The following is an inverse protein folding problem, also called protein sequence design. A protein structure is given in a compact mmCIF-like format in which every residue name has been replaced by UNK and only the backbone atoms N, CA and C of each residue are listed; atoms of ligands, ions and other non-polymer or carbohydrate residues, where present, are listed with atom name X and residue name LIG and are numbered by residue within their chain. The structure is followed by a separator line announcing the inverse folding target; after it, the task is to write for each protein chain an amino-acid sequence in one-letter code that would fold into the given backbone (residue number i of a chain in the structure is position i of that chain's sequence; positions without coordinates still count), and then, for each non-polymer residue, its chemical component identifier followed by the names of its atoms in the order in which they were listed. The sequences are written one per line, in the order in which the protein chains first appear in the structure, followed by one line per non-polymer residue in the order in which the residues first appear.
data_IF_806010813224
#
_entry.id   IF_806010813224
#
_cell.length_a   1.000
_cell.length_b   1.000
_cell.length_c   1.000
_cell.angle_alpha   90.00
_cell.angle_beta   90.00
_cell.angle_gamma   90.00
#
_symmetry.space_group_name_H-M   'P 1'
#
loop_
_entity.id
_entity.type
_entity.pdbx_description
1 polymer ?
#
# COMPACT_ATOMS: atom_id res chain seq x y z
N UNK A 1 -25.08 4.00 32.05
CA UNK A 1 -24.47 3.84 30.42
C UNK A 1 -25.24 2.96 29.74
N UNK A 2 -26.33 3.02 29.42
CA UNK A 2 -27.50 1.86 28.58
C UNK A 2 -27.36 1.00 27.63
N UNK A 3 -27.96 0.20 27.33
CA UNK A 3 -27.40 -1.08 26.19
C UNK A 3 -27.77 -0.51 25.08
N UNK A 4 -28.78 0.61 24.92
CA UNK A 4 -28.55 1.35 23.69
C UNK A 4 -28.04 2.28 23.28
N UNK A 5 -27.21 3.38 24.43
CA UNK A 5 -26.22 4.47 24.12
C UNK A 5 -24.70 3.65 23.42
N UNK A 6 -25.09 2.63 24.33
CA UNK A 6 -23.32 1.31 23.90
C UNK A 6 -23.59 0.97 22.52
N UNK A 7 -24.90 0.55 22.10
CA UNK A 7 -24.87 0.19 20.72
C UNK A 7 -24.83 1.45 20.17
N UNK A 8 -25.31 2.05 19.80
CA UNK A 8 -25.14 4.13 19.33
C UNK A 8 -23.59 4.61 18.99
N UNK A 9 -22.80 4.02 20.17
CA UNK A 9 -21.32 4.55 20.42
C UNK A 9 -20.59 3.04 19.05
N UNK A 10 -20.87 2.09 19.83
CA UNK A 10 -20.55 1.24 18.70
C UNK A 10 -20.49 1.09 17.20
N UNK A 11 -21.78 1.62 16.77
CA UNK A 11 -22.28 2.00 15.22
C UNK A 11 -21.15 3.16 15.16
N UNK A 12 -21.36 4.13 15.45
CA UNK A 12 -20.19 5.35 15.44
C UNK A 12 -19.09 4.76 15.18
N UNK A 13 -18.43 4.17 16.17
CA UNK A 13 -17.21 4.27 16.03
C UNK A 13 -16.97 3.39 14.87
N UNK A 14 -17.68 2.14 14.52
CA UNK A 14 -17.95 1.55 13.34
C UNK A 14 -17.17 1.83 12.15
N UNK A 15 -18.72 3.43 11.86
CA UNK A 15 -18.61 4.18 11.00
C UNK A 15 -17.32 4.88 10.52
N UNK A 16 -16.50 5.10 11.74
CA UNK A 16 -15.41 5.91 11.64
C UNK A 16 -14.48 4.95 11.29
N UNK A 17 -14.54 3.91 11.91
CA UNK A 17 -13.37 2.77 11.12
C UNK A 17 -13.12 2.74 9.93
N UNK A 18 -14.69 2.33 9.20
CA UNK A 18 -14.59 1.98 7.72
C UNK A 18 -13.92 3.23 6.92
N UNK A 19 -14.50 4.41 7.41
CA UNK A 19 -13.93 5.62 7.25
C UNK A 19 -12.61 5.60 7.13
N UNK A 20 -12.02 5.55 8.07
CA UNK A 20 -10.14 6.07 8.22
C UNK A 20 -9.95 4.43 7.30
N UNK A 21 -10.20 3.32 7.66
CA UNK A 21 -9.68 2.44 6.56
C UNK A 21 -10.01 2.52 4.96
N UNK A 22 -10.86 3.26 4.73
CA UNK A 22 -10.89 3.38 3.29
C UNK A 22 -10.19 4.92 2.96
N UNK A 23 -9.94 5.97 3.84
CA UNK A 23 -9.04 6.67 3.46
C UNK A 23 -7.01 6.32 3.30
N UNK A 24 -6.86 4.92 4.32
CA UNK A 24 -5.85 4.51 4.53
C UNK A 24 -5.73 3.78 3.14
N UNK A 25 -6.78 3.34 2.36
CA UNK A 25 -6.59 2.55 1.68
C UNK A 25 -6.69 3.19 0.18
N UNK A 26 -6.98 4.35 0.66
CA UNK A 26 -6.51 5.75 -1.02
C UNK A 26 -5.03 6.33 -1.05
N UNK A 27 -4.68 6.65 0.30
CA UNK A 27 -3.53 6.96 0.66
C UNK A 27 -2.27 6.28 0.39
N UNK A 28 -2.51 4.75 0.40
CA UNK A 28 -1.62 3.38 -0.10
C UNK A 28 -1.83 3.79 -1.37
N UNK A 29 -2.90 3.99 -2.59
CA UNK A 29 -2.80 3.62 -3.99
C UNK A 29 -1.81 4.93 -4.74
N UNK A 30 -2.68 6.01 -4.01
CA UNK A 30 -1.38 7.76 -4.21
C UNK A 30 -0.38 7.31 -3.67
N UNK A 31 0.49 6.73 -3.27
CA UNK A 31 1.58 6.52 -2.57
C UNK A 31 2.56 5.24 -3.27
N UNK A 32 1.57 4.36 -3.66
CA UNK A 32 2.00 3.05 -4.86
C UNK A 32 2.26 3.68 -6.34
N UNK A 33 1.29 4.96 -6.85
CA UNK A 33 1.42 5.49 -7.48
C UNK A 33 2.92 6.54 -7.96
N UNK A 34 3.26 7.25 -6.57
CA UNK A 34 4.39 8.03 -6.76
C UNK A 34 5.60 7.17 -7.08
N UNK A 35 5.58 6.17 -6.46
CA UNK A 35 6.66 5.12 -6.34
C UNK A 35 7.12 4.59 -7.82
N UNK A 36 6.06 3.98 -8.36
CA UNK A 36 5.98 3.64 -10.09
C UNK A 36 6.72 4.48 -10.58
N UNK A 37 6.13 5.91 -10.30
CA UNK A 37 6.71 7.37 -11.31
C UNK A 37 7.89 7.59 -10.66
N UNK A 38 8.80 7.25 -9.66
CA UNK A 38 9.95 7.26 -8.92
C UNK A 38 10.87 6.72 -9.72
N UNK A 39 9.93 5.19 -9.58
CA UNK A 39 10.78 4.35 -10.53
C UNK A 39 11.23 4.56 -11.80
N UNK A 40 10.54 5.19 -12.57
CA UNK A 40 10.37 5.68 -14.15
C UNK A 40 11.31 6.60 -14.24
N UNK A 41 11.56 8.03 -13.35
CA UNK A 41 12.55 9.11 -13.21
C UNK A 41 14.06 8.47 -12.61
N UNK A 42 14.18 7.14 -12.16
CA UNK A 42 15.53 6.24 -11.54
C UNK A 42 16.16 6.20 -13.11
N UNK A 43 14.94 5.04 -13.29
CA UNK A 43 15.07 4.63 -15.14
C UNK A 43 16.07 5.65 -15.70
N UNK A 44 15.25 6.60 -16.45
CA UNK A 44 15.32 7.91 -17.64
C UNK A 44 16.76 8.04 -16.58
N UNK A 45 16.90 8.78 -15.47
CA UNK A 45 18.21 9.33 -14.93
C UNK A 45 19.50 8.53 -15.16
N UNK A 46 19.03 6.89 -14.92
CA UNK A 46 20.27 5.97 -15.08
C UNK A 46 20.88 6.15 -16.76
N UNK A 47 19.49 6.12 -17.52
CA UNK A 47 19.57 5.99 -19.58
C UNK A 47 20.50 7.24 -19.66
N UNK A 48 19.95 8.61 -19.11
CA UNK A 48 20.90 9.42 -19.04
C UNK A 48 22.68 9.71 -18.57
N UNK A 49 22.84 8.08 -18.05
CA UNK A 49 24.12 7.74 -17.59
C UNK A 49 24.18 8.50 -15.31
N UNK A 50 23.56 8.73 -15.47
CA UNK A 50 23.32 9.08 -14.29
C UNK A 50 23.84 7.89 -13.05
N UNK A 51 24.22 8.16 -12.10
CA UNK A 51 23.99 7.13 -10.99
C UNK A 51 23.04 7.05 -9.91
N UNK A 52 22.52 6.48 -9.29
CA UNK A 52 21.73 6.44 -8.65
C UNK A 52 21.74 5.61 -7.07
N UNK A 53 21.78 5.78 -6.14
CA UNK A 53 22.21 5.56 -4.72
C UNK A 53 21.05 6.41 -3.58
N UNK A 54 20.13 6.72 -3.80
CA UNK A 54 19.14 7.22 -2.67
C UNK A 54 18.72 6.13 -1.65
N UNK A 55 19.13 5.77 -0.79
CA UNK A 55 18.38 4.46 0.31
C UNK A 55 17.54 5.18 0.57
N UNK A 56 16.15 6.43 0.77
CA UNK A 56 15.18 6.40 0.87
C UNK A 56 14.32 5.64 -0.49
N UNK A 57 14.55 6.33 -1.88
CA UNK A 57 13.81 5.85 -2.56
C UNK A 57 14.12 4.27 -3.03
N UNK A 58 15.24 3.59 -2.31
CA UNK A 58 15.00 2.09 -2.30
C UNK A 58 14.53 1.80 -1.52
N UNK A 59 13.89 2.46 -0.16
CA UNK A 59 12.84 1.84 1.04
C UNK A 59 11.73 2.17 0.61
N UNK A 60 10.91 3.30 -0.23
CA UNK A 60 9.37 3.74 -0.99
C UNK A 60 9.72 2.71 -2.10
N UNK A 61 9.86 2.12 -2.80
CA UNK A 61 10.26 1.19 -3.72
C UNK A 61 10.07 0.21 -3.31
N UNK A 62 10.66 -0.43 -2.04
CA UNK A 62 10.69 -1.84 -1.85
C UNK A 62 9.25 -2.29 -0.88
N UNK A 63 8.91 -1.09 -0.32
CA UNK A 63 7.51 -1.02 0.59
C UNK A 63 6.16 -1.47 -0.11
N UNK A 64 6.25 -0.72 -1.37
CA UNK A 64 5.14 -0.42 -2.30
C UNK A 64 5.10 -1.13 -3.77
N UNK A 65 6.36 -1.28 -4.17
CA UNK A 65 6.55 -2.39 -5.65
C UNK A 65 6.91 -3.71 -5.12
N UNK A 66 7.59 -4.02 -4.27
CA UNK A 66 7.98 -5.15 -4.03
C UNK A 66 6.86 -6.43 -3.08
N UNK A 67 6.16 -5.48 -2.02
CA UNK A 67 5.06 -6.57 -1.10
C UNK A 67 4.21 -7.46 -1.88
N UNK A 68 4.06 -6.42 -3.09
CA UNK A 68 3.21 -7.26 -3.87
C UNK A 68 4.09 -8.65 -4.79
N UNK A 69 5.06 -8.95 -4.43
CA UNK A 69 6.00 -10.06 -5.25
C UNK A 69 6.28 -11.66 -3.87
N UNK A 70 6.05 -11.23 -2.65
CA UNK A 70 5.69 -12.23 -1.52
C UNK A 70 4.97 -12.78 -1.65
N UNK A 71 3.75 -12.84 -1.89
CA UNK A 71 2.48 -13.45 -2.24
C UNK A 71 2.30 -14.34 -3.54
N UNK A 72 3.37 -15.29 -4.17
CA UNK A 72 3.44 -16.02 -4.99
C UNK A 72 1.88 -16.96 -4.28
N UNK A 73 1.17 -16.22 -5.45
CA UNK A 73 0.03 -17.65 -5.00
C UNK A 73 0.19 -18.43 -5.60
N UNK A 74 0.56 -19.58 -5.21
CA UNK A 74 1.37 -21.36 -5.28
C UNK A 74 -0.26 -21.51 -5.47
N UNK A 75 -0.75 -22.01 -7.04
CA UNK A 75 -1.54 -22.83 -7.43
C UNK A 75 -1.69 -23.89 -6.59
N UNK A 76 -2.88 -23.84 -5.70
CA UNK A 76 -2.82 -25.46 -5.02
C UNK A 76 -3.09 -26.80 -6.78
N UNK A 77 -1.82 -27.18 -6.60
CA UNK A 77 -2.03 -28.26 -7.60
C UNK A 77 -3.13 -29.17 -6.91
N UNK A 78 -4.15 -28.97 -7.86
CA UNK A 78 -5.89 -30.49 -7.67
C UNK A 78 -5.02 -31.48 -8.47
N UNK A 79 -4.51 -32.15 -7.35
CA UNK A 79 -4.15 -33.67 -7.93
C UNK A 79 -5.84 -34.66 -8.94
N UNK A 80 -4.96 -35.15 -8.87
CA UNK A 80 -6.36 -35.57 -9.99
C UNK A 80 -7.04 -36.59 -9.41
#
# INVERSE_FOLDING_TARGET
MDAEELREKLLELSKREASLNFKMYELFNENLTLAIKLAGYIAENRMLGGKWSDEEAVKVMDKYLKAGRKEGHHPKEVHQ
#
